data_IF_111518990058
#
_entry.id   IF_111518990058
#
_cell.length_a   1.000
_cell.length_b   1.000
_cell.length_c   1.000
_cell.angle_alpha   90.00
_cell.angle_beta   90.00
_cell.angle_gamma   90.00
#
_symmetry.space_group_name_H-M   'P 1'
#
loop_
_entity.id
_entity.type
_entity.pdbx_description
1 polymer ?
#
# COMPACT_ATOMS: atom_id res chain seq x y z
N UNK A 1 9.63 -7.64 12.30
CA UNK A 1 9.80 -7.65 11.37
C UNK A 1 11.32 -7.27 11.46
N UNK A 2 12.28 -7.44 10.66
CA UNK A 2 13.73 -7.09 10.54
C UNK A 2 12.96 -5.26 10.35
N UNK A 3 14.45 -4.37 11.07
CA UNK A 3 14.79 -3.34 10.84
C UNK A 3 14.77 -2.78 9.53
N UNK A 4 15.68 -3.74 8.73
CA UNK A 4 15.93 -3.70 7.39
C UNK A 4 14.63 -3.56 6.26
N UNK A 5 13.40 -4.32 6.54
CA UNK A 5 12.29 -4.34 5.70
C UNK A 5 11.63 -3.12 6.28
N UNK A 6 11.73 -2.23 7.26
CA UNK A 6 11.00 -1.34 7.25
C UNK A 6 11.75 -0.30 6.62
N UNK A 7 12.82 0.15 6.58
CA UNK A 7 13.75 0.68 5.73
C UNK A 7 14.01 0.81 4.42
N UNK A 8 13.41 -0.45 3.96
CA UNK A 8 13.77 -0.71 2.53
C UNK A 8 11.87 -0.07 1.99
N UNK A 9 11.22 -0.04 2.92
CA UNK A 9 9.44 0.20 2.43
C UNK A 9 9.52 1.36 2.49
N UNK A 10 10.45 2.18 3.39
CA UNK A 10 10.10 3.59 3.52
C UNK A 10 10.89 3.90 2.22
N UNK A 11 12.25 3.73 2.07
CA UNK A 11 12.74 4.09 0.93
C UNK A 11 11.89 3.95 -0.40
N UNK A 12 10.82 2.53 -0.74
CA UNK A 12 9.99 2.48 -1.43
C UNK A 12 9.01 3.72 -1.51
N UNK A 13 8.25 3.79 -0.46
CA UNK A 13 7.42 4.72 -0.79
C UNK A 13 7.83 6.40 -0.39
N UNK A 14 8.94 6.55 -0.31
CA UNK A 14 9.78 7.50 -0.36
C UNK A 14 8.97 8.39 1.07
N UNK A 15 8.78 7.74 2.01
CA UNK A 15 8.31 8.45 2.94
C UNK A 15 8.93 7.82 4.53
N UNK A 16 8.69 8.76 5.55
CA UNK A 16 9.62 7.98 6.76
C UNK A 16 8.04 8.23 7.48
N UNK A 17 7.86 7.16 7.82
CA UNK A 17 6.81 6.89 9.28
C UNK A 17 7.27 7.19 10.97
N UNK A 18 7.09 8.05 11.31
CA UNK A 18 7.22 8.64 12.62
C UNK A 18 6.71 7.22 13.68
N UNK A 19 5.66 6.63 13.35
CA UNK A 19 5.26 5.47 14.03
C UNK A 19 5.54 4.26 13.20
N UNK A 20 7.01 3.44 13.27
CA UNK A 20 7.10 2.37 12.46
C UNK A 20 5.70 0.78 12.76
N UNK A 21 5.43 1.16 14.06
CA UNK A 21 4.17 0.12 13.89
C UNK A 21 2.85 0.09 13.31
N UNK A 22 2.83 1.04 12.46
CA UNK A 22 1.62 1.54 11.69
C UNK A 22 2.34 0.49 10.16
N UNK A 23 3.26 0.93 10.24
CA UNK A 23 4.02 0.31 8.84
C UNK A 23 3.78 -1.31 9.03
N UNK A 24 4.43 -1.97 10.28
CA UNK A 24 3.90 -3.42 10.47
C UNK A 24 2.84 -3.63 10.28
N UNK A 25 1.91 -2.63 10.93
CA UNK A 25 0.61 -3.53 11.09
C UNK A 25 0.04 -3.24 9.71
N UNK A 26 0.93 -2.15 8.81
CA UNK A 26 -0.08 -2.47 7.05
C UNK A 26 0.55 -3.60 6.49
N UNK A 27 1.77 -4.39 7.10
CA UNK A 27 2.53 -5.08 6.54
C UNK A 27 2.37 -6.66 7.20
N UNK A 28 1.03 -6.74 7.54
CA UNK A 28 0.99 -8.10 8.98
C UNK A 28 -0.42 -8.51 7.84
N UNK A 29 -0.28 -9.35 7.39
CA UNK A 29 -1.47 -10.63 6.38
C UNK A 29 -2.46 -11.09 7.76
N UNK A 30 -3.54 -10.87 7.94
CA UNK A 30 -4.73 -11.84 8.91
C UNK A 30 -3.81 -13.02 9.46
N UNK A 31 -3.43 -13.77 8.11
CA UNK A 31 -2.88 -15.44 8.52
C UNK A 31 -2.11 -15.19 9.23
N UNK A 32 -0.61 -14.33 9.80
CA UNK A 32 0.20 -14.10 9.80
C UNK A 32 0.36 -13.19 11.66
N UNK A 33 -1.32 -13.13 12.09
CA UNK A 33 -1.14 -12.45 13.18
C UNK A 33 -0.68 -12.72 14.67
N UNK A 34 -1.19 -14.49 14.43
CA UNK A 34 -0.88 -15.47 15.43
C UNK A 34 0.73 -15.26 16.27
N UNK A 35 1.65 -14.70 15.59
CA UNK A 35 2.85 -15.06 15.56
C UNK A 35 3.64 -13.37 16.67
N UNK A 36 3.19 -12.36 16.56
CA UNK A 36 3.30 -11.18 16.56
C UNK A 36 2.31 -10.34 17.85
N UNK A 37 1.32 -10.42 18.14
CA UNK A 37 0.93 -9.92 18.78
C UNK A 37 0.23 -8.40 18.11
N UNK A 38 0.20 -7.66 16.78
CA UNK A 38 0.15 -7.08 15.99
C UNK A 38 -1.16 -7.33 15.31
N UNK A 39 -2.01 -6.22 15.03
CA UNK A 39 -3.28 -6.14 14.30
C UNK A 39 -2.82 -6.43 13.06
N UNK A 40 -4.02 -6.60 12.35
CA UNK A 40 -3.66 -7.35 10.66
C UNK A 40 -4.24 -5.75 10.09
N UNK A 41 -3.88 -5.83 8.88
CA UNK A 41 -3.96 -4.78 8.30
C UNK A 41 -5.47 -4.16 7.74
N UNK A 42 -6.37 -5.04 7.77
CA UNK A 42 -7.80 -5.41 7.78
C UNK A 42 -8.47 -3.90 8.05
N UNK A 43 -8.22 -3.64 9.10
CA UNK A 43 -8.26 -2.05 9.37
C UNK A 43 -7.84 -0.82 9.11
N UNK A 44 -6.89 -1.25 8.62
CA UNK A 44 -6.28 -0.04 7.70
C UNK A 44 -7.01 0.21 6.34
N UNK A 45 -7.06 -1.24 5.38
CA UNK A 45 -7.52 -1.56 4.78
C UNK A 45 -9.01 -1.12 4.39
N UNK A 46 -9.86 -1.12 5.27
CA UNK A 46 -10.61 -0.41 5.70
C UNK A 46 -11.09 1.45 5.43
N UNK A 47 -9.99 1.77 6.33
CA UNK A 47 -9.74 3.42 6.53
C UNK A 47 -9.08 3.76 4.88
N UNK A 48 -8.37 3.18 4.60
CA UNK A 48 -7.73 3.25 3.19
C UNK A 48 -8.44 3.09 1.71
N UNK A 49 -9.53 2.45 2.01
CA UNK A 49 -10.52 2.58 0.88
C UNK A 49 -11.67 3.67 0.93
N UNK A 50 -12.33 3.99 2.51
CA UNK A 50 -12.55 5.51 2.42
C UNK A 50 -12.38 6.59 2.15
N UNK A 51 -10.62 6.44 2.66
CA UNK A 51 -9.88 7.89 2.21
C UNK A 51 -10.03 7.76 0.86
N UNK A 52 -9.65 6.96 0.05
CA UNK A 52 -9.49 6.92 -1.64
C UNK A 52 -10.42 7.32 -2.22
N UNK A 53 -11.70 6.56 -1.31
CA UNK A 53 -13.00 6.90 -2.37
C UNK A 53 -13.42 8.57 -2.19
N UNK A 54 -13.37 9.06 -0.88
CA UNK A 54 -13.40 10.31 -0.54
C UNK A 54 -12.27 11.20 -1.78
N UNK A 55 -11.08 10.62 -2.04
CA UNK A 55 -9.69 12.09 -2.95
C UNK A 55 -10.44 11.53 -4.75
N UNK A 56 -10.97 10.38 -4.38
CA UNK A 56 -11.11 9.70 -5.99
C UNK A 56 -12.63 11.07 -6.39
N UNK A 57 -13.44 10.76 -5.55
CA UNK A 57 -14.85 11.37 -5.54
C UNK A 57 -14.59 13.03 -5.75
N UNK A 58 -13.55 13.75 -4.45
CA UNK A 58 -13.56 14.78 -5.27
C UNK A 58 -12.72 15.52 -6.32
N UNK A 59 -11.69 14.64 -6.70
CA UNK A 59 -11.22 14.95 -7.96
C UNK A 59 -12.01 14.71 -9.13
N UNK A 60 -12.90 14.27 -8.98
CA UNK A 60 -13.97 14.01 -10.38
C UNK A 60 -14.96 14.98 -9.93
N UNK A 61 -14.85 15.29 -8.98
CA UNK A 61 -16.19 16.82 -8.62
C UNK A 61 -15.74 17.47 -9.44
N UNK A 62 -14.51 18.34 -8.92
CA UNK A 62 -13.45 18.94 -9.34
C UNK A 62 -13.01 18.78 -11.07
N UNK A 63 -13.35 17.89 -11.61
CA UNK A 63 -12.71 17.89 -12.94
C UNK A 63 -13.02 19.06 -13.89
N UNK A 64 -12.64 20.14 -14.19
CA UNK A 64 -12.29 20.79 -14.65
C UNK A 64 -12.87 20.85 -16.05
N UNK A 65 -14.33 21.29 -16.97
CA UNK A 65 -14.40 21.17 -18.08
C UNK A 65 -15.37 19.10 -18.41
N UNK A 66 -15.54 18.93 -17.64
CA UNK A 66 -16.27 17.53 -17.28
C UNK A 66 -17.32 18.05 -16.68
N UNK A 67 -18.20 18.15 -16.86
CA UNK A 67 -20.05 17.99 -16.26
C UNK A 67 -20.40 16.28 -16.15
N UNK A 68 -19.65 15.33 -15.48
CA UNK A 68 -19.95 14.21 -14.89
C UNK A 68 -21.29 13.98 -14.44
N UNK A 69 -22.25 13.31 -15.05
CA UNK A 69 -23.64 13.00 -14.45
C UNK A 69 -23.25 12.03 -13.42
N UNK A 70 -24.18 11.72 -12.37
CA UNK A 70 -24.08 11.43 -11.12
C UNK A 70 -23.47 9.92 -11.50
N UNK A 71 -24.05 8.96 -12.31
CA UNK A 71 -24.17 7.63 -12.96
C UNK A 71 -22.21 7.45 -13.44
N UNK A 72 -21.99 8.81 -14.17
CA UNK A 72 -20.68 8.70 -14.52
C UNK A 72 -19.37 8.62 -13.69
N UNK A 73 -19.69 9.72 -12.86
CA UNK A 73 -18.72 9.99 -11.17
C UNK A 73 -19.00 8.06 -10.67
N UNK A 74 -19.87 7.49 -10.51
CA UNK A 74 -20.17 6.40 -9.43
C UNK A 74 -19.22 5.15 -10.59
N UNK A 75 -19.30 4.95 -12.05
CA UNK A 75 -18.46 4.19 -12.64
C UNK A 75 -16.93 4.25 -12.70
N UNK A 76 -17.18 5.25 -12.77
CA UNK A 76 -15.39 5.79 -13.07
C UNK A 76 -14.43 5.42 -11.33
N UNK A 77 -15.61 6.15 -9.90
CA UNK A 77 -15.45 5.82 -8.77
C UNK A 77 -14.85 4.06 -8.71
N UNK A 78 -16.18 3.71 -9.11
CA UNK A 78 -15.75 2.12 -8.81
C UNK A 78 -14.33 1.30 -9.72
N UNK A 79 -14.30 2.14 -10.88
CA UNK A 79 -13.08 1.62 -11.34
C UNK A 79 -11.83 1.76 -11.23
N UNK A 80 -11.54 2.85 -10.52
CA UNK A 80 -10.58 3.20 -9.54
C UNK A 80 -10.43 2.39 -8.22
N UNK A 81 -11.45 2.53 -7.36
CA UNK A 81 -10.85 2.46 -6.21
C UNK A 81 -11.73 0.88 -6.14
N UNK A 82 -13.10 0.59 -6.16
CA UNK A 82 -13.36 -0.98 -5.85
C UNK A 82 -12.73 -2.19 -6.41
N UNK A 83 -12.31 -1.75 -7.71
CA UNK A 83 -11.25 -2.80 -8.17
C UNK A 83 -9.82 -2.79 -7.99
N UNK A 84 -10.04 -3.43 -6.96
CA UNK A 84 -8.28 -3.62 -5.62
C UNK A 84 -7.04 -3.92 -7.08
N UNK A 85 -7.61 -4.23 -8.22
CA UNK A 85 -6.70 -4.35 -9.70
C UNK A 85 -6.32 -3.35 -10.30
N UNK A 86 -6.36 -1.92 -9.72
CA UNK A 86 -5.69 -0.71 -9.65
C UNK A 86 -4.02 -0.97 -8.70
N UNK A 87 -4.91 -0.20 -7.34
CA UNK A 87 -3.95 -0.60 -6.42
C UNK A 87 -3.00 -1.49 -6.63
N UNK A 88 -3.22 -2.59 -6.92
CA UNK A 88 -2.43 -3.85 -6.94
C UNK A 88 -1.24 -3.70 -7.82
N UNK A 89 -2.04 -3.26 -8.98
CA UNK A 89 -1.08 -2.73 -10.37
C UNK A 89 0.07 -1.58 -10.36
N UNK A 90 -0.53 -0.65 -8.85
CA UNK A 90 0.52 0.49 -8.70
C UNK A 90 1.30 -0.20 -7.74
N UNK A 91 1.08 -1.17 -6.67
CA UNK A 91 1.83 -2.12 -5.94
C UNK A 91 2.77 -2.79 -6.30
N UNK A 92 2.57 -3.37 -7.53
CA UNK A 92 3.24 -4.65 -8.23
C UNK A 92 4.49 -3.66 -9.35
N UNK A 93 4.03 -2.08 -9.38
CA UNK A 93 4.88 -1.50 -10.43
C UNK A 93 6.33 -0.91 -9.02
N UNK A 94 5.48 -0.53 -7.89
CA UNK A 94 6.85 0.04 -6.75
C UNK A 94 7.59 -0.98 -6.65
N UNK A 95 8.73 -0.89 -6.60
CA UNK A 95 10.36 -1.55 -6.58
C UNK A 95 10.99 -0.55 -6.13
N UNK A 96 11.73 -1.14 -5.37
CA UNK A 96 13.30 -0.66 -4.99
C UNK A 96 14.47 -1.90 -5.23
N UNK A 97 15.74 -1.26 -5.74
CA UNK A 97 16.60 -1.73 -6.30
C UNK A 97 17.50 -2.47 -4.83
N UNK A 98 17.34 -3.11 -4.33
CA UNK A 98 17.85 -3.44 -2.91
C UNK A 98 19.23 -4.18 -3.71
N UNK A 99 20.97 -3.58 -3.21
CA UNK A 99 21.99 -4.38 -3.72
C UNK A 99 22.28 -5.37 -2.21
N UNK A 100 22.29 -6.50 -2.54
CA UNK A 100 22.17 -7.88 -1.90
C UNK A 100 23.48 -8.44 -2.57
N UNK A 101 24.74 -8.45 -1.79
CA UNK A 101 25.41 -9.64 -1.49
C UNK A 101 25.46 -11.12 -1.13
N UNK A 102 25.39 -11.59 -1.95
CA UNK A 102 25.15 -13.02 -1.44
C UNK A 102 26.57 -13.73 -1.01
N UNK A 103 26.46 -14.09 0.24
CA UNK A 103 27.41 -14.76 0.65
C UNK A 103 28.21 -16.08 0.11
N UNK A 104 29.02 -15.71 -0.26
CA UNK A 104 29.47 -16.89 -0.82
C UNK A 104 29.95 -18.67 -0.12
N UNK A 105 29.97 -19.57 -0.23
CA UNK A 105 30.24 -20.60 0.91
C UNK A 105 31.55 -20.46 0.83
N UNK A 106 31.82 -19.66 2.20
CA UNK A 106 33.26 -20.24 2.42
C UNK A 106 33.71 -21.42 2.95
N UNK A 107 34.92 -21.75 1.91
CA UNK A 107 35.35 -23.06 1.62
C UNK A 107 35.47 -23.81 3.47
N UNK A 108 35.41 -25.00 3.11
CA UNK A 108 35.93 -25.36 4.44
C UNK A 108 37.50 -26.04 4.74
N UNK A 109 37.70 -25.21 6.02
CA UNK A 109 38.88 -25.52 6.07
C UNK A 109 39.21 -26.43 7.19
#
# INVERSE_FOLDING_TARGET
LPERTISQVESMLGCEFRHKLILLEALTHPSHQQGFGTISYERMDFLGDAVMDMVVTDYLYRAEGKEYGPGHMDLRKSAVVNGHKVLAFLCLKCCVKVRSFMPWPTEPG
#
